data_IF_486194804778
#
_entry.id   IF_486194804778
#
_cell.length_a   1.000
_cell.length_b   1.000
_cell.length_c   1.000
_cell.angle_alpha   90.00
_cell.angle_beta   90.00
_cell.angle_gamma   90.00
#
_symmetry.space_group_name_H-M   'P 1'
#
loop_
_entity.id
_entity.type
_entity.pdbx_description
1 polymer ?
#
# COMPACT_ATOMS: atom_id res chain seq x y z
N UNK A 1 25.95 -5.10 -33.36
CA UNK A 1 26.62 -5.83 -31.81
C UNK A 1 25.90 -6.84 -31.41
N UNK A 2 27.14 -8.27 -31.54
CA UNK A 2 26.75 -9.60 -31.19
C UNK A 2 25.89 -9.77 -29.44
N UNK A 3 25.06 -9.80 -29.42
CA UNK A 3 24.66 -10.51 -28.09
C UNK A 3 25.65 -11.47 -27.34
N UNK A 4 25.67 -11.64 -26.46
CA UNK A 4 26.64 -12.83 -26.11
C UNK A 4 25.54 -13.76 -26.01
N UNK A 5 26.43 -14.95 -26.52
CA UNK A 5 26.23 -16.01 -26.59
C UNK A 5 25.67 -16.76 -25.31
N UNK A 6 26.37 -16.53 -24.07
CA UNK A 6 26.12 -16.81 -22.66
C UNK A 6 24.38 -16.10 -22.45
N UNK A 7 24.58 -15.31 -22.69
CA UNK A 7 23.63 -14.06 -22.08
C UNK A 7 21.94 -14.83 -22.58
N UNK A 8 22.48 -15.29 -23.80
CA UNK A 8 20.89 -15.73 -24.66
C UNK A 8 20.57 -17.39 -24.20
N UNK A 9 21.60 -17.77 -23.43
CA UNK A 9 21.59 -19.47 -23.42
C UNK A 9 20.79 -19.08 -22.09
N UNK A 10 21.20 -18.29 -21.19
CA UNK A 10 20.71 -18.19 -19.86
C UNK A 10 19.00 -17.56 -20.05
N UNK A 11 19.03 -16.76 -20.46
CA UNK A 11 17.59 -16.14 -20.96
C UNK A 11 16.62 -17.38 -21.27
N UNK A 12 17.15 -18.08 -22.55
CA UNK A 12 16.52 -19.13 -22.96
C UNK A 12 16.14 -20.59 -21.71
N UNK A 13 17.02 -20.58 -21.06
CA UNK A 13 16.92 -21.51 -19.93
C UNK A 13 15.98 -21.07 -19.11
N UNK A 14 15.85 -19.61 -18.89
CA UNK A 14 14.80 -19.19 -17.56
C UNK A 14 13.14 -19.15 -18.63
N UNK A 15 13.08 -19.19 -19.68
CA UNK A 15 12.21 -19.15 -20.13
C UNK A 15 11.34 -20.32 -20.41
N UNK A 16 12.20 -21.48 -20.99
CA UNK A 16 12.13 -23.07 -20.55
C UNK A 16 11.67 -23.28 -19.09
N UNK A 17 12.15 -23.13 -17.87
CA UNK A 17 11.81 -23.19 -16.95
C UNK A 17 10.53 -22.75 -16.36
N UNK A 18 10.24 -21.48 -17.17
CA UNK A 18 9.01 -20.89 -16.86
C UNK A 18 7.60 -21.33 -17.71
N UNK A 19 8.41 -21.85 -19.07
CA UNK A 19 6.74 -22.61 -19.84
C UNK A 19 6.44 -24.03 -18.86
N UNK A 20 7.77 -24.75 -18.61
CA UNK A 20 7.50 -25.76 -17.52
C UNK A 20 6.65 -25.68 -16.47
N UNK A 21 6.82 -24.57 -15.54
CA UNK A 21 6.34 -24.38 -14.64
C UNK A 21 4.80 -23.88 -14.80
N UNK A 22 4.78 -23.15 -16.04
CA UNK A 22 3.03 -22.99 -16.23
C UNK A 22 2.29 -24.24 -16.92
N UNK A 23 3.10 -25.10 -17.78
CA UNK A 23 2.77 -26.38 -18.27
C UNK A 23 2.05 -27.24 -17.06
N UNK A 24 2.95 -27.36 -15.85
CA UNK A 24 2.95 -28.27 -14.80
C UNK A 24 2.02 -27.46 -14.07
N UNK A 25 1.29 -26.87 -14.03
CA UNK A 25 0.43 -25.97 -12.92
C UNK A 25 -1.05 -26.78 -13.40
N UNK A 26 -1.43 -27.77 -12.73
CA UNK A 26 -2.87 -28.30 -13.03
C UNK A 26 -4.09 -27.13 -13.33
N UNK A 27 -4.31 -26.02 -13.94
CA UNK A 27 -4.64 -24.76 -14.10
C UNK A 27 -6.04 -24.54 -12.48
N UNK A 28 -5.68 -23.05 -11.79
CA UNK A 28 -6.15 -22.86 -11.15
C UNK A 28 -8.03 -23.08 -11.62
N UNK A 29 -8.73 -24.12 -10.84
CA UNK A 29 -10.00 -24.64 -10.81
C UNK A 29 -10.90 -23.10 -11.60
N UNK A 30 -11.31 -23.08 -12.64
CA UNK A 30 -12.22 -21.87 -13.05
C UNK A 30 -13.92 -21.99 -12.19
N UNK A 31 -14.27 -20.94 -11.83
CA UNK A 31 -14.91 -20.36 -11.20
C UNK A 31 -16.49 -21.82 -11.45
N UNK A 32 -16.71 -21.83 -12.87
CA UNK A 32 -17.73 -23.18 -13.47
C UNK A 32 -17.40 -24.28 -13.17
N UNK A 33 -15.80 -24.80 -12.88
CA UNK A 33 -15.47 -25.96 -12.39
C UNK A 33 -15.35 -26.47 -11.14
N UNK A 34 -15.21 -25.27 -10.39
CA UNK A 34 -15.71 -25.28 -8.40
C UNK A 34 -16.80 -25.69 -8.47
N UNK A 35 -17.63 -24.53 -9.00
CA UNK A 35 -19.53 -24.45 -8.91
C UNK A 35 -19.59 -25.92 -9.09
N UNK A 36 -19.30 -26.87 -10.24
CA UNK A 36 -19.74 -28.50 -10.53
C UNK A 36 -19.49 -29.54 -9.56
N UNK A 37 -18.09 -29.03 -8.79
CA UNK A 37 -17.32 -29.54 -8.38
C UNK A 37 -17.84 -30.10 -7.05
N UNK A 38 -18.16 -28.60 -6.39
CA UNK A 38 -19.34 -28.52 -5.43
C UNK A 38 -20.42 -29.05 -5.59
N UNK A 39 -21.16 -29.16 -6.39
CA UNK A 39 -22.54 -29.88 -6.18
C UNK A 39 -22.32 -31.58 -6.55
N UNK A 40 -21.46 -32.02 -7.69
CA UNK A 40 -20.90 -33.29 -7.13
C UNK A 40 -20.84 -33.97 -5.34
N UNK A 41 -20.02 -32.93 -4.89
CA UNK A 41 -19.88 -33.34 -3.42
C UNK A 41 -21.62 -32.93 -2.71
N UNK A 42 -21.96 -31.98 -2.94
CA UNK A 42 -23.53 -32.20 -2.34
C UNK A 42 -24.29 -31.37 -3.12
N UNK A 43 -25.16 -31.88 -3.50
CA UNK A 43 -26.39 -31.89 -4.34
C UNK A 43 -27.81 -31.03 -3.73
N UNK A 44 -27.62 -31.02 -2.61
CA UNK A 44 -28.79 -30.90 -1.68
C UNK A 44 -28.23 -29.21 -1.55
N UNK A 45 -27.24 -28.96 -1.32
CA UNK A 45 -26.09 -27.04 -1.10
C UNK A 45 -26.34 -26.29 -2.19
N UNK A 46 -25.98 -26.92 -3.36
CA UNK A 46 -25.55 -26.45 -4.73
C UNK A 46 -26.58 -27.30 -5.46
N UNK A 47 -27.56 -26.54 -5.97
CA UNK A 47 -28.64 -27.27 -6.85
C UNK A 47 -28.24 -26.94 -8.32
N UNK A 48 -28.55 -28.17 -9.21
CA UNK A 48 -28.43 -28.64 -10.50
C UNK A 48 -28.73 -26.87 -11.20
N UNK A 49 -29.75 -25.87 -11.06
CA UNK A 49 -30.08 -24.66 -11.50
C UNK A 49 -29.06 -24.11 -11.58
N UNK A 50 -27.79 -24.02 -10.28
CA UNK A 50 -27.04 -22.94 -10.17
C UNK A 50 -26.08 -23.55 -10.72
N UNK A 51 -25.64 -24.54 -11.01
CA UNK A 51 -24.58 -25.25 -11.81
C UNK A 51 -24.90 -24.51 -13.59
N UNK A 52 -26.37 -25.15 -13.83
CA UNK A 52 -26.32 -24.50 -15.14
C UNK A 52 -26.73 -22.97 -15.48
N UNK A 53 -27.00 -22.10 -14.34
CA UNK A 53 -27.13 -20.55 -13.85
C UNK A 53 -25.77 -19.76 -14.72
N UNK A 54 -24.50 -20.80 -13.24
CA UNK A 54 -23.20 -20.49 -13.76
C UNK A 54 -22.18 -20.59 -14.95
N UNK A 55 -23.11 -21.90 -15.68
CA UNK A 55 -22.37 -22.17 -16.85
C UNK A 55 -23.53 -21.08 -17.82
N UNK A 56 -24.66 -21.00 -17.93
CA UNK A 56 -24.98 -20.31 -19.22
C UNK A 56 -24.97 -18.54 -18.75
N UNK A 57 -23.85 -18.10 -17.53
CA UNK A 57 -23.86 -16.45 -17.48
C UNK A 57 -22.21 -16.70 -17.74
N UNK A 58 -21.75 -17.92 -17.97
CA UNK A 58 -19.89 -18.57 -18.66
C UNK A 58 -19.91 -18.11 -19.58
N UNK A 59 -20.21 -17.48 -20.31
CA UNK A 59 -18.80 -16.76 -22.08
C UNK A 59 -18.27 -15.81 -21.02
N UNK A 60 -17.73 -16.24 -19.72
CA UNK A 60 -16.27 -15.71 -19.70
C UNK A 60 -15.25 -16.37 -20.00
N UNK A 61 -14.40 -15.96 -20.88
CA UNK A 61 -13.09 -15.96 -21.39
C UNK A 61 -12.10 -16.78 -20.53
N UNK A 62 -12.26 -17.87 -21.08
CA UNK A 62 -11.28 -18.66 -19.35
C UNK A 62 -9.96 -17.78 -19.83
N UNK A 63 -9.73 -17.14 -18.50
CA UNK A 63 -8.34 -16.08 -18.78
C UNK A 63 -7.08 -17.34 -19.77
N UNK A 64 -7.93 -18.70 -19.39
CA UNK A 64 -6.50 -19.25 -19.95
C UNK A 64 -6.57 -19.60 -21.74
N UNK A 65 -7.87 -19.05 -22.43
CA UNK A 65 -8.00 -18.84 -23.61
C UNK A 65 -7.71 -17.27 -24.16
N UNK A 66 -7.62 -16.27 -22.91
CA UNK A 66 -7.42 -15.16 -23.35
C UNK A 66 -5.73 -15.31 -23.17
N UNK A 67 -5.07 -15.56 -22.27
CA UNK A 67 -3.82 -15.99 -22.06
C UNK A 67 -2.82 -16.94 -23.24
N UNK A 68 -3.56 -18.01 -24.05
CA UNK A 68 -3.25 -18.97 -24.80
C UNK A 68 -3.67 -18.45 -26.65
N UNK A 69 -4.35 -17.15 -26.53
CA UNK A 69 -4.46 -16.55 -27.79
C UNK A 69 -3.90 -15.16 -27.88
N UNK A 70 -3.44 -14.60 -26.39
CA UNK A 70 -2.54 -13.68 -26.38
C UNK A 70 -0.87 -14.05 -26.73
N UNK A 71 -0.61 -14.21 -27.92
CA UNK A 71 0.82 -14.46 -28.04
C UNK A 71 1.47 -13.26 -27.30
N UNK A 72 2.12 -13.45 -26.60
CA UNK A 72 2.38 -12.39 -25.50
C UNK A 72 4.08 -12.14 -26.30
N UNK A 73 4.67 -12.95 -27.33
CA UNK A 73 5.91 -12.80 -27.64
C UNK A 73 5.53 -11.59 -28.73
N UNK A 74 4.57 -11.00 -29.27
CA UNK A 74 4.46 -10.13 -30.42
C UNK A 74 3.33 -8.99 -29.79
N UNK A 75 4.07 -9.01 -28.35
CA UNK A 75 3.24 -7.56 -27.42
C UNK A 75 3.90 -6.84 -27.73
N UNK A 76 4.00 -5.29 -28.28
CA UNK A 76 4.69 -4.44 -28.75
C UNK A 76 5.05 -3.39 -27.44
N UNK A 77 3.82 -3.63 -26.79
CA UNK A 77 4.03 -3.26 -24.93
C UNK A 77 5.08 -3.83 -24.29
N UNK A 78 5.09 -4.92 -24.47
CA UNK A 78 5.71 -6.22 -23.12
C UNK A 78 6.75 -5.60 -23.55
N UNK A 79 7.05 -5.69 -25.07
CA UNK A 79 8.36 -5.90 -25.47
C UNK A 79 9.47 -4.29 -25.41
N UNK A 80 8.51 -3.13 -25.23
CA UNK A 80 9.49 -2.04 -24.77
C UNK A 80 9.34 -2.09 -23.17
N UNK A 81 8.77 -2.49 -22.40
CA UNK A 81 8.85 -2.50 -21.06
C UNK A 81 10.40 -3.73 -20.99
N UNK A 82 10.68 -4.41 -21.79
CA UNK A 82 11.67 -5.54 -21.74
C UNK A 82 13.05 -5.02 -21.74
N UNK A 83 12.56 -4.07 -22.94
CA UNK A 83 13.84 -3.64 -23.56
C UNK A 83 14.13 -2.10 -22.71
N UNK A 84 13.16 -1.35 -21.38
CA UNK A 84 13.58 -0.54 -20.76
C UNK A 84 14.06 -1.17 -19.76
N UNK A 85 13.83 -2.47 -19.14
CA UNK A 85 14.71 -2.85 -18.08
C UNK A 85 15.98 -3.23 -18.73
N UNK A 86 16.01 -3.85 -19.60
CA UNK A 86 17.54 -4.27 -20.01
C UNK A 86 18.38 -2.82 -20.74
N UNK A 87 17.67 -1.94 -20.91
CA UNK A 87 18.55 -0.67 -21.15
C UNK A 87 19.23 -0.13 -19.63
N UNK A 88 18.27 -0.32 -18.94
CA UNK A 88 18.28 0.36 -16.92
C UNK A 88 19.60 -0.97 -16.68
N UNK A 89 19.89 -1.94 -16.48
CA UNK A 89 20.34 -3.18 -16.38
C UNK A 89 21.90 -3.00 -16.85
N UNK A 90 21.63 -2.43 -18.40
CA UNK A 90 23.22 -2.66 -19.43
C UNK A 90 23.38 -1.12 -18.50
N UNK A 91 23.31 -0.37 -18.30
CA UNK A 91 23.52 1.20 -17.82
C UNK A 91 23.83 1.37 -16.31
N UNK A 92 23.45 0.10 -15.56
CA UNK A 92 23.60 -0.15 -14.16
C UNK A 92 25.56 -0.59 -14.39
N UNK A 93 25.54 -1.70 -15.06
CA UNK A 93 26.29 -2.36 -15.29
C UNK A 93 27.34 -1.81 -16.18
N UNK A 94 27.36 -0.89 -17.11
CA UNK A 94 28.53 0.06 -17.37
C UNK A 94 28.80 0.41 -16.57
N UNK A 95 28.28 1.76 -15.38
CA UNK A 95 28.24 2.50 -14.18
C UNK A 95 29.32 1.86 -13.27
N UNK A 96 28.98 0.73 -13.28
CA UNK A 96 29.89 -0.24 -12.26
C UNK A 96 31.19 -0.26 -12.76
N UNK A 97 31.29 -0.83 -13.92
CA UNK A 97 32.40 -1.40 -14.96
C UNK A 97 33.63 0.63 -14.92
N UNK A 98 32.56 1.04 -15.07
CA UNK A 98 33.40 2.57 -15.13
C UNK A 98 34.22 3.64 -14.03
N UNK A 99 33.30 2.63 -12.69
CA UNK A 99 33.77 3.20 -11.31
C UNK A 99 35.15 2.35 -10.94
N UNK A 100 36.18 3.18 -11.19
CA UNK A 100 37.64 2.38 -10.64
C UNK A 100 37.48 1.77 -9.01
N UNK A 101 37.95 0.51 -9.00
CA UNK A 101 38.25 0.12 -7.85
C UNK A 101 38.41 0.92 -6.70
N UNK A 102 37.54 0.72 -5.21
CA UNK A 102 37.95 2.19 -4.29
C UNK A 102 39.83 1.47 -4.32
N UNK A 103 40.38 2.39 -4.10
CA UNK A 103 41.94 2.17 -4.20
C UNK A 103 42.14 1.69 -2.32
N UNK A 104 42.91 0.13 -2.34
CA UNK A 104 43.15 -0.44 -1.03
C UNK A 104 43.84 0.44 -0.46
N UNK A 105 43.06 1.42 0.92
CA UNK A 105 43.94 1.84 1.59
C UNK A 105 45.11 1.21 2.48
N UNK A 106 46.27 1.34 2.27
CA UNK A 106 47.41 0.74 3.06
C UNK A 106 47.40 -0.03 4.33
N UNK A 107 46.79 -0.72 5.01
CA UNK A 107 46.44 -0.79 6.31
C UNK A 107 47.81 -1.74 6.63
N UNK A 108 48.35 -1.27 7.45
CA UNK A 108 50.07 -1.49 8.00
C UNK A 108 49.49 -2.96 8.28
N UNK A 109 50.91 -3.88 8.03
CA UNK A 109 50.93 -5.05 8.41
C UNK A 109 50.98 -5.75 10.12
N UNK A 110 49.44 -6.30 10.43
CA UNK A 110 49.36 -6.88 11.59
C UNK A 110 50.13 -8.16 11.03
N UNK A 111 51.11 -8.60 11.92
CA UNK A 111 51.62 -9.83 12.40
C UNK A 111 50.92 -10.91 12.49
N UNK A 112 51.09 -11.63 10.98
CA UNK A 112 49.84 -12.99 10.79
C UNK A 112 50.84 -14.28 11.69
N UNK A 113 49.82 -14.89 12.72
CA UNK A 113 49.77 -16.58 12.84
C UNK A 113 48.68 -17.06 13.04
N UNK A 114 47.59 -16.82 12.63
CA UNK A 114 46.58 -17.73 12.71
C UNK A 114 45.62 -17.79 11.35
N UNK A 115 46.22 -16.82 9.73
CA UNK A 115 44.97 -16.60 9.29
C UNK A 115 44.42 -17.56 7.98
N UNK A 116 45.10 -18.47 8.17
CA UNK A 116 45.02 -19.79 7.08
C UNK A 116 43.44 -20.34 7.47
N UNK A 117 42.95 -20.41 8.61
CA UNK A 117 41.47 -20.72 8.87
C UNK A 117 40.93 -20.21 8.59
N UNK A 118 40.77 -19.02 8.15
CA UNK A 118 39.62 -18.02 7.18
C UNK A 118 39.03 -18.45 5.87
N UNK A 119 39.89 -18.44 5.17
CA UNK A 119 39.91 -18.42 3.86
C UNK A 119 38.83 -20.05 3.22
N UNK A 120 39.10 -20.77 4.15
CA UNK A 120 38.22 -21.91 4.36
C UNK A 120 36.50 -21.62 4.73
N UNK A 121 36.30 -20.56 5.22
CA UNK A 121 35.05 -20.57 6.18
C UNK A 121 34.56 -19.85 5.03
N UNK A 122 34.71 -18.37 4.55
CA UNK A 122 33.68 -18.07 2.99
C UNK A 122 33.63 -18.54 2.18
N UNK A 123 34.24 -19.96 1.62
CA UNK A 123 33.05 -20.68 0.82
C UNK A 123 32.24 -21.46 1.14
N UNK A 124 32.43 -21.82 2.26
CA UNK A 124 31.30 -22.72 2.96
C UNK A 124 30.09 -21.95 3.16
N UNK A 125 29.78 -20.56 3.39
CA UNK A 125 28.98 -19.55 3.98
C UNK A 125 28.24 -19.50 2.25
N UNK A 126 28.55 -19.44 1.37
CA UNK A 126 28.28 -19.09 0.41
C UNK A 126 26.99 -20.78 -0.70
N UNK A 127 27.64 -21.68 -0.18
CA UNK A 127 26.99 -23.20 -0.33
C UNK A 127 25.64 -23.02 0.66
N UNK A 128 25.77 -22.77 1.86
CA UNK A 128 24.87 -22.36 2.66
C UNK A 128 23.46 -21.61 2.22
N UNK A 129 24.43 -20.42 2.09
CA UNK A 129 22.88 -19.32 1.35
C UNK A 129 22.49 -20.22 -0.10
N UNK A 130 23.20 -20.67 -0.89
CA UNK A 130 22.49 -20.81 -1.91
C UNK A 130 21.42 -22.33 -1.69
N UNK A 131 21.65 -23.33 -0.57
CA UNK A 131 20.93 -24.22 -0.47
C UNK A 131 19.68 -23.90 0.43
N UNK A 132 19.93 -22.74 1.23
CA UNK A 132 18.42 -22.50 1.73
C UNK A 132 17.43 -21.97 1.28
N UNK A 133 17.65 -21.52 0.08
CA UNK A 133 17.08 -20.40 -1.45
C UNK A 133 16.13 -22.02 -1.59
N UNK A 134 16.34 -22.49 -1.95
CA UNK A 134 16.28 -23.87 -2.61
C UNK A 134 15.48 -24.98 -1.43
N UNK A 135 15.75 -25.02 -0.34
CA UNK A 135 14.93 -25.68 0.58
C UNK A 135 13.79 -24.54 1.11
N UNK A 136 13.89 -23.30 0.94
CA UNK A 136 12.63 -22.56 1.48
C UNK A 136 11.58 -22.12 0.54
N UNK A 137 11.84 -22.85 -0.83
CA UNK A 137 10.65 -22.88 -1.64
C UNK A 137 10.15 -24.64 -1.57
N UNK A 138 10.71 -25.59 -0.76
CA UNK A 138 9.90 -26.55 -0.39
C UNK A 138 9.20 -26.88 0.92
N UNK A 139 9.55 -26.05 1.30
CA UNK A 139 8.75 -25.37 2.60
C UNK A 139 6.96 -25.07 2.42
N UNK A 140 7.01 -24.39 1.52
CA UNK A 140 5.75 -23.80 1.06
C UNK A 140 4.39 -24.62 0.82
N UNK A 141 5.10 -25.77 0.49
CA UNK A 141 4.09 -26.77 -0.28
C UNK A 141 3.61 -27.69 0.56
N UNK A 142 3.93 -27.89 1.82
CA UNK A 142 3.32 -28.87 3.02
C UNK A 142 2.83 -28.34 4.19
N UNK A 143 2.15 -26.95 3.86
CA UNK A 143 1.37 -26.28 5.07
C UNK A 143 -0.12 -25.62 3.78
N UNK A 144 -0.45 -26.57 3.47
CA UNK A 144 -2.36 -26.16 2.89
C UNK A 144 -3.00 -27.71 3.60
N UNK A 145 -3.15 -27.74 5.01
CA UNK A 145 -4.23 -28.71 5.53
C UNK A 145 -5.21 -27.54 6.18
N UNK A 146 -6.27 -27.98 5.54
CA UNK A 146 -7.29 -26.76 6.03
C UNK A 146 -7.71 -26.61 7.05
N UNK A 147 -7.41 -25.60 8.07
CA UNK A 147 -7.94 -25.18 9.22
C UNK A 147 -9.22 -24.34 9.00
N UNK A 148 -10.28 -25.65 8.77
CA UNK A 148 -12.11 -24.82 9.76
C UNK A 148 -11.88 -24.17 10.33
N UNK A 149 -12.53 -22.87 10.21
CA UNK A 149 -12.78 -22.17 11.54
C UNK A 149 -13.12 -21.25 10.88
N UNK A 150 -14.46 -20.79 10.03
CA UNK A 150 -15.55 -20.48 10.18
C UNK A 150 -15.41 -18.98 11.38
N UNK A 151 -15.86 -17.94 10.16
CA UNK A 151 -16.41 -16.24 10.74
C UNK A 151 -16.72 -15.58 9.34
N UNK A 152 -17.74 -15.99 8.80
CA UNK A 152 -18.71 -15.10 7.72
C UNK A 152 -19.42 -14.62 8.35
N UNK A 153 -19.22 -13.00 8.39
CA UNK A 153 -20.36 -12.01 8.91
C UNK A 153 -21.35 -12.01 7.61
N UNK A 154 -22.13 -12.77 7.39
CA UNK A 154 -23.45 -12.44 6.64
C UNK A 154 -23.96 -11.61 7.57
N UNK A 155 -24.25 -10.28 6.75
CA UNK A 155 -25.03 -9.35 6.73
C UNK A 155 -26.49 -9.84 6.55
N UNK A 156 -27.59 -9.15 6.87
CA UNK A 156 -28.77 -9.61 6.65
C UNK A 156 -29.53 -8.87 5.27
N UNK A 157 -29.57 -10.71 4.21
CA UNK A 157 -29.80 -9.93 2.69
C UNK A 157 -31.25 -9.32 2.89
N UNK A 158 -31.06 -7.74 2.09
CA UNK A 158 -32.72 -7.46 2.08
C UNK A 158 -33.74 -8.53 1.02
N UNK A 159 -34.67 -8.43 1.88
CA UNK A 159 -36.16 -9.30 1.69
C UNK A 159 -36.48 -9.12 0.24
N UNK A 160 -36.86 -9.84 -0.13
CA UNK A 160 -37.64 -9.15 -2.03
C UNK A 160 -38.93 -8.94 -1.49
N UNK A 161 -39.00 -7.61 -1.40
CA UNK A 161 -40.62 -6.97 -1.69
C UNK A 161 -41.55 -7.83 -2.78
N UNK A 162 -42.80 -8.61 -2.14
CA UNK A 162 -43.35 -8.61 -3.35
C UNK A 162 -43.83 -8.01 -4.11
N UNK A 163 -43.94 -7.85 -5.63
CA UNK A 163 -44.60 -6.83 -6.80
C UNK A 163 -45.80 -6.59 -6.18
N UNK A 164 -46.54 -5.47 -4.83
CA UNK A 164 -47.60 -5.35 -5.12
C UNK A 164 -48.37 -4.18 -6.72
N UNK A 165 -49.07 -4.73 -7.32
CA UNK A 165 -49.73 -4.34 -8.41
C UNK A 165 -50.76 -3.28 -7.83
N UNK A 166 -50.17 -1.70 -8.18
CA UNK A 166 -50.63 -0.46 -7.53
C UNK A 166 -51.35 -0.31 -9.22
N UNK A 167 -52.79 0.29 -8.87
CA UNK A 167 -53.69 0.63 -9.96
C UNK A 167 -53.11 2.08 -9.93
N UNK A 168 -53.82 2.88 -11.11
CA UNK A 168 -53.27 4.19 -11.59
C UNK A 168 -53.94 5.01 -10.60
N UNK A 169 -53.14 6.05 -9.67
CA UNK A 169 -53.42 6.95 -8.53
C UNK A 169 -53.67 7.72 -9.30
N UNK A 170 -55.29 8.44 -9.44
CA UNK A 170 -55.93 9.98 -10.21
C UNK A 170 -54.73 11.33 -9.53
N UNK A 171 -54.72 11.74 -10.89
CA UNK A 171 -53.97 13.42 -10.26
C UNK A 171 -54.48 14.29 -9.40
N UNK A 172 -53.50 14.54 -9.07
CA UNK A 172 -54.22 15.77 -7.95
C UNK A 172 -54.14 17.04 -8.66
N UNK A 173 -55.34 17.91 -8.27
CA UNK A 173 -55.71 19.12 -8.83
C UNK A 173 -54.77 20.04 -7.69
N UNK A 174 -54.27 21.30 -8.58
CA UNK A 174 -53.29 21.85 -8.14
C UNK A 174 -54.19 23.31 -7.40
N UNK A 175 -53.78 23.27 -5.66
CA UNK A 175 -54.30 24.32 -4.95
C UNK A 175 -53.06 24.95 -4.88
N UNK A 176 -53.66 26.16 -5.21
CA UNK A 176 -52.88 27.75 -4.97
C UNK A 176 -52.01 27.41 -3.86
N UNK A 177 -50.26 27.79 -3.89
CA UNK A 177 -48.98 28.01 -2.88
C UNK A 177 -49.82 29.21 -2.17
N UNK A 178 -50.25 29.50 -0.93
CA UNK A 178 -50.58 30.46 -0.34
C UNK A 178 -48.48 31.40 0.41
N UNK A 179 -48.22 31.92 0.22
CA UNK A 179 -46.69 32.80 0.72
C UNK A 179 -47.35 33.28 2.06
N UNK A 180 -46.28 32.05 3.43
CA UNK A 180 -46.75 32.34 4.13
C UNK A 180 -45.45 32.84 5.02
N UNK A 181 -45.43 33.62 5.76
CA UNK A 181 -44.62 35.01 6.36
C UNK A 181 -43.59 34.49 7.04
N UNK A 182 -42.46 35.62 7.26
CA UNK A 182 -41.39 35.32 7.45
C UNK A 182 -41.60 35.07 9.36
N UNK A 183 -40.76 34.35 9.67
CA UNK A 183 -40.34 34.24 11.18
C UNK A 183 -38.96 34.11 11.96
N UNK A 184 -38.25 35.27 11.77
CA UNK A 184 -36.77 35.69 12.37
C UNK A 184 -36.89 34.88 13.44
N UNK A 185 -36.32 33.85 14.23
CA UNK A 185 -35.43 33.87 15.26
C UNK A 185 -34.37 34.21 15.43
N UNK A 186 -34.48 35.39 16.07
CA UNK A 186 -33.13 35.82 17.16
C UNK A 186 -33.13 35.22 18.28
N UNK A 187 -31.64 34.26 17.84
CA UNK A 187 -31.26 33.52 19.19
C UNK A 187 -30.17 34.49 19.91
N UNK A 188 -30.44 35.18 20.76
CA UNK A 188 -29.67 35.73 21.87
C UNK A 188 -28.68 34.56 22.47
N UNK A 189 -27.44 35.11 21.57
CA UNK A 189 -26.31 34.22 22.54
C UNK A 189 -25.52 35.52 23.95
N UNK A 190 -26.15 35.38 24.75
CA UNK A 190 -25.43 36.23 25.58
C UNK A 190 -23.96 35.95 26.09
N UNK A 191 -23.63 37.35 26.10
CA UNK A 191 -21.80 36.86 27.04
C UNK A 191 -22.16 36.79 27.97
N UNK A 192 -21.32 35.75 28.52
CA UNK A 192 -20.72 35.60 30.10
C UNK A 192 -19.58 36.28 30.39
N UNK A 193 -19.57 37.29 30.21
CA UNK A 193 -18.18 38.32 31.34
C UNK A 193 -17.35 37.17 32.39
N UNK A 194 -16.19 36.77 31.93
CA UNK A 194 -15.87 36.21 33.24
C UNK A 194 -15.13 37.33 34.48
N UNK A 195 -15.81 37.32 35.46
CA UNK A 195 -15.09 37.73 36.91
C UNK A 195 -13.53 37.74 37.30
N UNK A 196 -13.12 38.89 37.76
CA UNK A 196 -11.54 38.76 37.84
C UNK A 196 -11.63 38.11 39.34
N UNK A 197 -11.13 37.14 39.76
CA UNK A 197 -10.79 36.74 41.00
C UNK A 197 -9.50 36.28 41.30
N UNK A 198 -9.78 37.89 41.94
CA UNK A 198 -8.10 38.34 42.69
C UNK A 198 -7.90 37.51 44.22
N UNK A 199 -7.32 37.08 44.44
CA UNK A 199 -6.35 36.69 46.36
C UNK A 199 -7.07 35.85 46.56
N UNK A 200 -6.19 34.71 47.07
CA UNK A 200 -5.80 34.17 48.43
C UNK A 200 -4.59 33.33 48.24
N UNK A 201 -3.50 32.96 48.81
CA UNK A 201 -2.58 33.30 50.01
C UNK A 201 -1.87 32.60 50.02
N UNK A 202 -0.97 33.16 50.93
CA UNK A 202 0.45 32.14 51.24
C UNK A 202 0.72 30.89 51.92
N UNK A 203 1.44 30.17 51.18
CA UNK A 203 1.32 28.55 51.77
C UNK A 203 3.21 28.10 51.28
N UNK A 204 3.67 29.33 52.12
CA UNK A 204 5.50 29.20 53.04
C UNK A 204 5.49 27.53 53.63
N UNK A 205 5.70 26.56 53.04
CA UNK A 205 6.22 25.37 53.95
C UNK A 205 7.46 24.69 52.84
N UNK A 206 8.61 25.00 53.28
CA UNK A 206 9.62 24.49 52.85
C UNK A 206 9.75 22.64 52.45
N UNK A 207 10.41 22.71 51.35
CA UNK A 207 10.72 21.22 51.13
C UNK A 207 12.09 21.51 50.49
N UNK A 208 12.76 20.14 50.14
CA UNK A 208 14.33 20.32 50.47
C UNK A 208 14.99 20.43 48.64
N UNK A 209 15.20 22.02 48.59
CA UNK A 209 16.41 22.26 47.38
C UNK A 209 17.58 21.56 47.88
N UNK A 210 18.08 20.60 46.89
CA UNK A 210 19.78 20.45 46.48
C UNK A 210 19.93 18.95 46.27
N UNK A 211 19.08 17.79 46.69
CA UNK A 211 19.57 16.33 46.55
C UNK A 211 19.23 15.45 45.32
N UNK A 212 18.34 16.39 44.53
CA UNK A 212 17.25 15.60 43.07
C UNK A 212 17.98 16.10 42.15
N UNK A 213 19.19 16.63 41.97
CA UNK A 213 20.06 17.03 40.37
C UNK A 213 20.75 16.25 39.99
N UNK A 214 21.58 15.76 40.88
CA UNK A 214 22.27 14.23 40.79
C UNK A 214 21.91 12.79 40.35
N UNK A 215 20.67 12.69 40.02
CA UNK A 215 20.06 11.53 40.10
C UNK A 215 19.50 11.00 38.34
N UNK A 216 19.57 12.04 37.96
CA UNK A 216 19.01 12.33 36.57
C UNK A 216 20.06 12.57 35.51
N UNK A 217 21.13 11.66 35.96
CA UNK A 217 22.94 11.29 34.92
C UNK A 217 22.88 9.76 35.09
N UNK A 218 21.86 9.31 35.52
CA UNK A 218 21.86 7.68 35.09
C UNK A 218 21.13 7.80 33.97
N UNK A 219 21.09 7.11 33.00
CA UNK A 219 21.30 5.64 31.81
C UNK A 219 20.36 6.24 30.96
N UNK A 220 20.76 7.30 30.18
CA UNK A 220 20.39 7.41 28.78
C UNK A 220 20.40 6.24 27.85
N UNK A 221 19.75 5.47 27.52
CA UNK A 221 20.06 4.47 26.81
C UNK A 221 20.39 4.81 25.62
N UNK A 222 21.43 4.28 24.79
CA UNK A 222 22.05 4.88 23.68
C UNK A 222 20.97 5.29 22.45
N UNK A 223 20.83 5.99 21.98
CA UNK A 223 19.99 6.63 21.05
C UNK A 223 19.75 5.20 19.80
N UNK A 224 18.86 4.66 19.89
CA UNK A 224 18.83 3.61 18.34
C UNK A 224 19.19 4.44 17.40
N UNK A 225 19.29 3.57 16.28
CA UNK A 225 19.91 3.96 14.81
C UNK A 225 18.56 4.10 14.45
N UNK A 226 18.84 4.96 12.99
CA UNK A 226 17.43 4.66 12.24
C UNK A 226 16.97 3.47 11.53
N UNK A 227 18.23 2.50 11.29
CA UNK A 227 18.07 1.06 10.49
C UNK A 227 17.57 0.62 11.84
N UNK A 228 17.99 0.31 13.10
CA UNK A 228 17.00 -0.59 14.44
C UNK A 228 15.75 0.55 14.32
N UNK A 229 15.15 1.23 13.82
CA UNK A 229 13.58 2.15 14.33
C UNK A 229 13.27 1.27 13.17
N UNK A 230 13.82 1.57 11.48
CA UNK A 230 12.85 1.00 10.43
C UNK A 230 12.81 -0.66 10.72
N UNK A 231 13.96 -1.25 11.09
CA UNK A 231 13.77 -2.80 11.09
C UNK A 231 12.87 -3.00 12.11
N UNK A 232 12.31 -2.42 13.15
CA UNK A 232 11.06 -2.46 14.56
C UNK A 232 9.76 -2.20 14.09
N UNK A 233 9.88 -1.27 13.07
CA UNK A 233 8.84 -1.19 12.42
C UNK A 233 8.37 -2.00 11.51
N UNK A 234 9.35 -2.19 10.60
CA UNK A 234 8.97 -3.75 9.54
C UNK A 234 8.46 -5.02 10.24
N UNK A 235 9.02 -5.15 11.60
CA UNK A 235 8.91 -6.34 12.79
C UNK A 235 7.72 -6.09 13.23
N UNK A 236 7.20 -5.16 13.76
CA UNK A 236 5.94 -4.81 14.19
C UNK A 236 4.74 -5.12 13.20
N UNK A 237 4.76 -4.62 11.86
CA UNK A 237 3.81 -4.30 11.19
C UNK A 237 3.87 -6.21 10.25
N UNK A 238 4.87 -6.76 10.24
CA UNK A 238 4.96 -8.32 10.36
C UNK A 238 4.38 -9.31 11.28
N UNK A 239 3.92 -8.87 12.30
CA UNK A 239 3.74 -9.32 13.22
C UNK A 239 2.20 -9.05 14.00
N UNK A 240 1.55 -8.27 12.50
CA UNK A 240 0.12 -7.63 12.91
C UNK A 240 -0.04 -6.68 13.78
N UNK A 241 1.03 -5.93 14.39
CA UNK A 241 0.97 -5.04 15.77
C UNK A 241 0.69 -4.08 14.19
N UNK A 242 -0.30 -3.24 14.18
CA UNK A 242 -0.28 -2.21 13.04
C UNK A 242 -0.24 -0.83 13.78
N UNK A 243 -0.32 -1.08 14.93
CA UNK A 243 -0.32 0.61 15.80
C UNK A 243 1.30 0.60 16.23
N UNK A 244 1.60 -0.06 16.67
CA UNK A 244 3.06 -0.05 16.83
C UNK A 244 4.13 0.47 15.70
N UNK A 245 3.64 -0.64 14.91
CA UNK A 245 4.36 -0.59 13.13
C UNK A 245 4.42 1.27 13.06
N UNK A 246 3.17 1.67 13.38
CA UNK A 246 2.68 3.22 12.52
C UNK A 246 3.30 4.18 13.66
N UNK A 247 3.65 4.15 14.80
CA UNK A 247 4.06 4.54 15.92
C UNK A 247 5.83 4.89 15.53
N UNK A 248 6.19 3.59 15.05
CA UNK A 248 8.06 3.33 14.82
C UNK A 248 7.58 4.27 13.59
N UNK A 249 7.10 3.66 12.40
CA UNK A 249 7.42 4.60 11.64
C UNK A 249 6.89 6.46 11.38
N UNK A 250 6.57 6.48 11.79
CA UNK A 250 6.71 8.17 12.92
C UNK A 250 7.63 8.76 13.01
N UNK A 251 7.75 7.87 14.19
CA UNK A 251 9.36 7.96 14.78
C UNK A 251 10.24 8.12 13.73
N UNK A 252 10.72 7.10 12.98
CA UNK A 252 11.75 7.15 11.87
C UNK A 252 11.51 8.16 10.96
N UNK A 253 10.34 8.67 10.06
CA UNK A 253 10.28 9.97 9.08
C UNK A 253 10.82 10.97 10.16
N UNK A 254 10.12 11.52 11.81
CA UNK A 254 10.41 12.70 12.64
C UNK A 254 12.27 12.86 12.60
N UNK A 255 12.73 11.54 12.98
CA UNK A 255 13.79 11.53 13.10
C UNK A 255 15.11 11.36 12.02
N UNK A 256 14.55 10.93 10.57
CA UNK A 256 15.58 10.83 9.14
C UNK A 256 15.29 12.43 9.03
N UNK A 257 13.97 13.39 9.36
CA UNK A 257 13.95 14.51 8.78
C UNK A 257 13.41 14.47 7.39
N UNK A 258 13.94 15.59 6.37
CA UNK A 258 13.99 15.65 5.32
C UNK A 258 14.52 14.50 4.30
N UNK A 259 15.46 13.31 4.37
CA UNK A 259 15.74 12.45 4.01
C UNK A 259 15.06 11.57 3.24
N UNK A 260 16.13 10.25 2.27
CA UNK A 260 15.45 9.72 1.87
C UNK A 260 14.44 8.59 2.40
N UNK A 261 14.84 8.34 4.06
CA UNK A 261 14.53 7.23 4.63
C UNK A 261 13.38 7.75 5.18
N UNK A 262 13.07 9.11 5.54
CA UNK A 262 12.25 9.57 6.18
C UNK A 262 10.82 9.81 4.97
N UNK A 263 11.26 9.95 3.85
CA UNK A 263 10.60 9.94 2.35
C UNK A 263 9.99 8.79 2.87
N UNK A 264 10.58 7.55 2.32
CA UNK A 264 10.21 6.23 2.39
C UNK A 264 9.01 5.73 3.61
N UNK A 265 9.70 5.98 5.13
CA UNK A 265 8.63 5.94 6.14
C UNK A 265 7.28 6.44 5.87
N UNK A 266 7.24 7.65 5.10
CA UNK A 266 5.64 8.06 4.84
C UNK A 266 4.92 7.16 3.48
N UNK A 267 5.48 6.26 2.49
CA UNK A 267 5.07 5.21 1.99
C UNK A 267 4.48 4.38 2.88
N UNK A 268 5.35 3.68 3.84
CA UNK A 268 4.84 2.68 4.46
C UNK A 268 3.60 3.05 5.27
N UNK A 269 4.01 4.54 6.17
CA UNK A 269 2.57 4.97 6.89
C UNK A 269 1.20 5.07 6.20
N UNK A 270 1.36 5.35 4.68
CA UNK A 270 -0.05 5.53 4.11
C UNK A 270 -0.39 4.12 3.38
N UNK A 271 0.89 3.57 3.47
CA UNK A 271 0.01 1.35 3.06
C UNK A 271 -0.72 1.09 4.30
N UNK A 272 -0.39 1.47 5.69
CA UNK A 272 -0.28 1.10 6.68
C UNK A 272 -1.95 1.83 7.04
N UNK A 273 -2.15 3.26 6.78
CA UNK A 273 -3.66 4.20 6.75
C UNK A 273 -4.34 3.29 5.83
N UNK A 274 -4.22 2.94 4.85
CA UNK A 274 -5.21 2.37 3.48
C UNK A 274 -5.40 0.85 4.46
N UNK A 275 -4.66 -0.08 4.43
CA UNK A 275 -4.69 -1.19 5.08
C UNK A 275 -5.75 -0.65 6.38
N UNK A 276 -5.89 0.13 7.34
CA UNK A 276 -6.58 0.00 8.23
C UNK A 276 -8.41 0.75 7.80
N UNK A 277 -8.52 1.04 6.54
CA UNK A 277 -9.62 1.74 5.99
C UNK A 277 -9.75 3.29 6.42
N UNK A 278 -8.18 3.66 6.90
CA UNK A 278 -8.91 5.26 7.93
C UNK A 278 -8.32 6.44 6.91
N UNK A 279 -9.24 6.09 5.99
CA UNK A 279 -9.10 7.21 5.09
C UNK A 279 -9.25 8.65 5.63
N UNK A 280 -9.70 9.12 6.50
CA UNK A 280 -9.05 10.31 7.21
C UNK A 280 -8.26 10.32 7.99
N UNK A 281 -7.28 9.94 8.78
CA UNK A 281 -5.80 9.97 8.67
C UNK A 281 -5.18 9.97 7.48
N UNK A 282 -5.01 9.21 6.23
CA UNK A 282 -4.27 9.05 5.39
C UNK A 282 -4.71 10.37 4.62
N UNK A 283 -6.10 10.96 4.61
CA UNK A 283 -5.56 12.42 4.39
C UNK A 283 -4.46 13.60 4.79
N UNK A 284 -4.88 13.37 6.59
CA UNK A 284 -3.67 14.19 7.28
C UNK A 284 -2.74 13.71 7.29
N UNK A 285 -2.04 12.21 6.71
CA UNK A 285 -0.60 12.07 6.43
C UNK A 285 -0.08 12.65 5.58
N UNK A 286 -1.19 12.90 4.22
CA UNK A 286 -0.47 13.60 3.06
C UNK A 286 -0.53 14.96 2.81
N UNK A 287 -1.35 15.83 4.26
CA UNK A 287 -1.14 17.34 4.13
C UNK A 287 0.28 17.30 5.21
N UNK A 288 0.51 16.32 6.31
CA UNK A 288 1.87 16.13 6.94
C UNK A 288 3.08 15.84 5.81
N UNK A 289 2.58 15.01 5.17
CA UNK A 289 3.95 15.03 3.92
C UNK A 289 3.79 16.07 3.34
N UNK A 290 3.00 16.90 2.71
CA UNK A 290 3.17 17.84 1.69
C UNK A 290 3.97 18.97 2.27
N UNK A 291 3.74 19.05 3.22
CA UNK A 291 4.57 20.06 4.15
C UNK A 291 6.27 19.98 4.43
N UNK A 292 6.30 18.84 4.40
CA UNK A 292 7.62 18.23 4.58
C UNK A 292 8.37 18.06 3.49
N UNK A 293 7.58 17.65 2.40
CA UNK A 293 8.05 16.57 1.39
C UNK A 293 7.21 17.18 0.29
N UNK A 294 7.47 18.73 0.21
CA UNK A 294 6.72 19.09 -1.04
C UNK A 294 6.68 18.95 -3.02
N UNK A 295 8.45 18.05 -3.09
CA UNK A 295 8.65 17.68 -3.75
C UNK A 295 9.29 16.62 -3.63
N UNK A 296 8.41 15.58 -3.03
CA UNK A 296 9.10 14.00 -2.22
C UNK A 296 8.88 13.23 -3.02
N UNK A 297 9.07 12.37 -3.50
CA UNK A 297 8.39 11.03 -4.54
C UNK A 297 7.33 10.36 -4.72
N UNK A 298 6.43 11.00 -3.45
CA UNK A 298 4.85 10.57 -3.30
C UNK A 298 3.94 12.19 -3.18
N UNK A 299 4.73 12.87 -3.73
CA UNK A 299 3.85 14.57 -3.18
C UNK A 299 2.77 14.65 -4.79
N UNK A 300 3.02 14.11 -5.69
CA UNK A 300 1.97 13.65 -6.89
C UNK A 300 0.87 13.15 -6.23
N UNK A 301 0.97 11.56 -5.70
CA UNK A 301 0.01 10.97 -5.34
C UNK A 301 -0.81 11.57 -4.17
N UNK A 302 -0.01 12.76 -3.21
CA UNK A 302 -0.53 12.75 -2.04
C UNK A 302 -1.53 14.21 -2.41
N UNK A 303 -0.97 14.72 -3.66
CA UNK A 303 -2.25 16.08 -3.96
C UNK A 303 -3.42 15.34 -4.51
N UNK A 304 -3.16 14.60 -5.41
CA UNK A 304 -4.01 13.71 -5.84
C UNK A 304 -4.95 13.03 -5.32
N UNK A 305 -4.33 12.58 -4.42
CA UNK A 305 -5.00 11.74 -3.26
C UNK A 305 -6.11 12.73 -2.51
N UNK A 306 -5.59 13.66 -2.12
CA UNK A 306 -6.21 14.94 -1.40
C UNK A 306 -7.39 15.66 -2.38
N UNK A 307 -7.30 16.05 -3.80
CA UNK A 307 -8.49 15.83 -4.53
C UNK A 307 -9.71 14.99 -4.54
N UNK A 308 -9.43 13.42 -4.93
CA UNK A 308 -9.95 12.81 -4.55
C UNK A 308 -10.98 12.45 -3.62
N UNK A 309 -10.76 13.10 -2.17
CA UNK A 309 -11.89 13.24 -1.11
C UNK A 309 -12.37 14.16 -0.95
N UNK A 310 -11.49 15.56 -1.46
CA UNK A 310 -12.65 16.81 -2.07
C UNK A 310 -14.10 16.52 -2.55
N UNK A 311 -15.47 17.03 -2.53
CA UNK A 311 -16.22 16.88 -3.02
C UNK A 311 -17.21 17.87 -3.52
N UNK A 312 -17.87 18.05 -4.48
CA UNK A 312 -18.59 19.04 -5.59
C UNK A 312 -17.56 19.94 -6.06
N UNK A 313 -17.79 21.37 -5.67
CA UNK A 313 -16.96 22.56 -6.53
C UNK A 313 -15.61 23.01 -5.58
N UNK A 314 -15.27 22.13 -4.34
CA UNK A 314 -13.94 22.26 -3.79
C UNK A 314 -13.44 21.07 -4.42
N UNK A 315 -13.62 19.93 -4.71
CA UNK A 315 -12.99 18.88 -5.45
C UNK A 315 -12.60 18.92 -6.97
N UNK A 316 -13.69 20.27 -7.71
CA UNK A 316 -12.62 20.67 -9.12
C UNK A 316 -11.70 21.83 -8.96
N UNK A 317 -11.90 22.52 -8.29
CA UNK A 317 -11.10 23.42 -7.93
C UNK A 317 -9.53 23.14 -7.38
N UNK A 318 -9.40 21.97 -7.03
CA UNK A 318 -8.87 21.21 -6.20
C UNK A 318 -7.73 21.05 -7.66
N UNK A 319 -8.77 19.41 -8.58
CA UNK A 319 -8.18 19.49 -9.78
C UNK A 319 -7.38 20.55 -11.01
N UNK A 320 -8.06 21.40 -10.92
CA UNK A 320 -7.38 22.67 -11.41
C UNK A 320 -6.57 22.97 -11.35
N UNK A 321 -6.14 23.41 -9.94
CA UNK A 321 -4.82 23.54 -9.16
C UNK A 321 -3.82 22.70 -9.40
N UNK A 322 -4.00 21.76 -9.21
CA UNK A 322 -3.39 20.50 -9.07
C UNK A 322 -2.42 20.39 -10.94
N UNK A 323 -3.77 20.78 -12.07
CA UNK A 323 -3.15 20.85 -13.42
C UNK A 323 -2.61 22.19 -13.98
N UNK A 324 -2.80 22.76 -13.03
CA UNK A 324 -1.78 24.26 -13.30
C UNK A 324 -0.46 24.22 -12.37
N UNK A 325 -0.34 23.76 -11.13
CA UNK A 325 0.90 23.31 -10.54
C UNK A 325 1.50 21.89 -11.55
N UNK A 326 0.94 20.88 -11.49
CA UNK A 326 1.92 19.49 -12.16
C UNK A 326 0.89 19.30 -13.81
N UNK A 327 1.60 20.26 -14.84
CA UNK A 327 0.71 19.62 -16.08
C UNK A 327 1.36 18.98 -16.67
N UNK A 328 1.84 17.84 -16.22
CA UNK A 328 2.91 16.85 -16.76
C UNK A 328 2.90 15.72 -15.44
N UNK A 329 2.06 15.81 -14.29
CA UNK A 329 1.98 15.22 -13.65
C UNK A 329 1.04 13.47 -13.81
N UNK A 330 1.39 12.66 -12.72
CA UNK A 330 0.53 10.79 -13.36
C UNK A 330 -0.53 11.17 -13.19
N UNK A 331 -1.65 11.83 -12.53
CA UNK A 331 -2.69 12.41 -12.13
C UNK A 331 -3.71 12.93 -13.49
N UNK A 332 -2.85 13.88 -14.48
CA UNK A 332 -3.36 14.66 -15.00
C UNK A 332 -4.72 14.17 -15.98
N UNK A 333 -4.57 12.95 -16.41
CA UNK A 333 -5.51 12.51 -17.20
C UNK A 333 -6.79 11.72 -15.93
N UNK A 334 -6.51 11.69 -14.81
CA UNK A 334 -7.84 11.30 -13.88
C UNK A 334 -8.42 12.97 -13.69
N UNK A 335 -7.71 14.27 -13.47
CA UNK A 335 -7.74 15.76 -13.23
C UNK A 335 -8.92 16.15 -14.40
N UNK A 336 -8.26 16.09 -15.64
CA UNK A 336 -9.29 16.18 -16.79
C UNK A 336 -10.83 15.51 -16.39
N UNK A 337 -10.44 13.96 -16.13
CA UNK A 337 -11.86 13.67 -16.64
C UNK A 337 -12.80 13.88 -15.24
N UNK A 338 -11.82 14.08 -14.22
CA UNK A 338 -12.68 15.29 -13.03
C UNK A 338 -13.66 16.38 -13.13
N UNK A 339 -13.12 17.01 -13.93
CA UNK A 339 -13.30 18.59 -14.66
C UNK A 339 -14.32 18.60 -16.23
N UNK A 340 -13.84 17.14 -16.99
CA UNK A 340 -15.21 17.37 -17.69
C UNK A 340 -16.50 16.58 -16.99
N UNK A 341 -16.83 16.07 -15.77
CA UNK A 341 -18.09 15.56 -15.82
C UNK A 341 -19.26 16.66 -15.62
N UNK A 342 -18.58 17.49 -14.79
CA UNK A 342 -19.21 19.01 -14.39
C UNK A 342 -20.14 19.89 -15.64
N UNK A 343 -19.13 19.54 -16.86
CA UNK A 343 -19.50 20.67 -17.77
C UNK A 343 -20.30 19.91 -18.91
N UNK A 344 -21.09 19.06 -18.54
CA UNK A 344 -22.03 18.01 -18.87
C UNK A 344 -23.48 18.41 -18.90
N UNK A 345 -24.73 19.17 -19.14
CA UNK A 345 -25.41 19.99 -18.75
C UNK A 345 -26.70 18.44 -18.50
#
# INVERSE_FOLDING_TARGET
>A
MSSDPELQALLDGVVGAVDDEIAADPGQPDFAAMIARAHELDPQRVRAEVVDEVNHWAPVVSIQQAHRRRRTRDDVELLAVIEGVRAEVEQDVAQRLGTPPPVAIDRPPLRSRGVWGMVLAAAAVLLVVGASVLQAGRWRLERDEPSRNEAVHQGPAPSPEPASHVAPRPEPEAAPVEADEAEAIEEATELVEPEPMAGEEASEEATPADASRSARKASRAPARTLEELDAMAHAAWRAGDLAEAERLFRRLAKRAGRGRLGDLAYGDLFTLARQRDERGKEAELWREYLRRFPDGRFADDARAGLCRRASGSAQLQCWERYLEDEPDGAHRAQARRALAVEGSP
#
